data_IF_350658055640
#
_entry.id   IF_350658055640
#
_cell.length_a   1.000
_cell.length_b   1.000
_cell.length_c   1.000
_cell.angle_alpha   90.00
_cell.angle_beta   90.00
_cell.angle_gamma   90.00
#
_symmetry.space_group_name_H-M   'P 1'
#
loop_
_entity.id
_entity.type
_entity.pdbx_description
1 polymer ?
#
# COMPACT_ATOMS: atom_id res chain seq x y z
N UNK A 1 -14.97 17.81 -19.14
CA UNK A 1 -15.40 16.85 -18.15
C UNK A 1 -14.58 17.34 -16.88
N UNK A 2 -15.78 17.46 -16.03
CA UNK A 2 -14.80 17.64 -14.43
C UNK A 2 -14.37 15.82 -14.22
N UNK A 3 -13.47 15.83 -14.31
CA UNK A 3 -12.67 14.51 -13.67
C UNK A 3 -12.59 14.72 -12.48
N UNK A 4 -13.64 14.29 -11.21
CA UNK A 4 -13.13 13.38 -10.17
C UNK A 4 -12.14 12.62 -9.99
N UNK A 5 -11.26 12.33 -9.87
CA UNK A 5 -10.28 12.06 -8.60
C UNK A 5 -10.61 10.87 -7.25
N UNK A 6 -11.30 10.01 -7.88
CA UNK A 6 -11.44 8.96 -6.40
C UNK A 6 -9.82 8.24 -5.98
N UNK A 7 -10.06 8.38 -4.90
CA UNK A 7 -8.39 8.54 -3.76
C UNK A 7 -9.06 7.74 -2.73
N UNK A 8 -8.45 6.55 -3.41
CA UNK A 8 -8.56 5.64 -1.84
C UNK A 8 -7.71 5.43 -0.66
N UNK A 9 -7.49 6.38 0.60
CA UNK A 9 -6.84 6.14 1.94
C UNK A 9 -6.66 4.94 2.57
N UNK A 10 -5.30 4.74 2.27
CA UNK A 10 -4.74 3.23 2.96
C UNK A 10 -3.87 3.95 3.89
N UNK A 11 -4.59 3.36 5.05
CA UNK A 11 -3.58 3.19 6.47
C UNK A 11 -2.59 2.22 5.98
N UNK A 12 -1.32 2.59 6.78
CA UNK A 12 -0.08 1.58 6.74
C UNK A 12 0.26 1.63 8.03
N UNK A 13 0.73 0.10 8.78
CA UNK A 13 1.58 0.40 9.78
C UNK A 13 2.86 -0.09 9.23
N UNK A 14 3.85 0.92 9.58
CA UNK A 14 5.33 1.20 8.60
C UNK A 14 6.54 -0.20 9.91
N UNK A 15 7.16 -0.28 9.34
CA UNK A 15 8.44 -0.55 10.11
C UNK A 15 7.85 -1.98 10.90
N UNK A 16 9.21 -2.14 11.63
CA UNK A 16 9.31 -3.49 12.36
C UNK A 16 8.57 -4.80 11.79
N UNK A 17 7.58 -5.44 12.49
CA UNK A 17 7.25 -6.52 12.02
C UNK A 17 6.05 -6.19 10.61
N UNK A 18 6.07 -5.45 10.53
CA UNK A 18 5.00 -4.87 8.99
C UNK A 18 5.97 -4.51 8.54
N UNK A 19 6.84 -4.12 8.54
CA UNK A 19 7.94 -3.53 7.64
C UNK A 19 9.34 -3.91 7.66
N UNK A 20 9.52 -5.26 7.69
CA UNK A 20 11.28 -5.59 8.05
C UNK A 20 12.22 -5.23 6.97
N UNK A 21 11.87 -4.70 5.94
CA UNK A 21 13.19 -3.89 4.99
C UNK A 21 13.35 -2.43 5.33
N UNK A 22 12.16 -1.82 5.95
CA UNK A 22 12.17 -0.03 5.81
C UNK A 22 13.71 0.26 6.34
N UNK A 23 13.80 -0.10 7.29
CA UNK A 23 15.74 0.21 7.53
C UNK A 23 16.49 0.24 6.57
N UNK A 24 16.61 -1.01 5.26
CA UNK A 24 17.67 -1.56 4.39
C UNK A 24 16.68 -0.38 3.12
N UNK A 25 15.63 -0.08 2.87
CA UNK A 25 15.49 0.95 1.81
C UNK A 25 16.22 2.58 2.63
N UNK A 26 15.92 2.41 4.19
CA UNK A 26 16.02 3.62 4.14
C UNK A 26 17.93 3.88 4.19
N UNK A 27 18.14 3.06 4.64
CA UNK A 27 20.28 2.87 4.17
C UNK A 27 20.24 2.66 2.97
N UNK A 28 19.89 2.34 1.93
CA UNK A 28 20.13 2.00 0.60
C UNK A 28 20.36 3.89 -0.06
N UNK A 29 19.18 4.11 0.39
CA UNK A 29 18.77 5.91 0.02
C UNK A 29 19.79 6.88 0.94
N UNK A 30 20.25 6.25 2.12
CA UNK A 30 20.96 7.46 2.75
C UNK A 30 19.76 8.51 3.74
N UNK A 31 18.90 7.96 3.89
CA UNK A 31 17.32 8.91 4.70
C UNK A 31 17.53 8.30 5.99
N UNK A 32 16.42 8.28 6.59
CA UNK A 32 15.78 8.14 7.79
C UNK A 32 14.82 7.24 7.54
N UNK A 33 14.01 6.90 8.43
CA UNK A 33 13.25 5.68 8.01
C UNK A 33 12.02 6.96 8.43
N UNK A 34 12.10 7.94 9.14
CA UNK A 34 10.91 8.55 8.94
C UNK A 34 10.99 9.36 7.94
N UNK A 35 12.00 10.10 6.91
CA UNK A 35 11.73 10.40 5.92
C UNK A 35 11.32 9.57 4.88
N UNK A 36 11.53 7.99 5.30
CA UNK A 36 10.91 7.32 3.90
C UNK A 36 9.51 7.24 4.30
N UNK A 37 8.58 6.78 5.50
CA UNK A 37 7.87 7.53 5.93
C UNK A 37 7.05 8.39 5.12
N UNK A 38 7.55 9.77 5.47
CA UNK A 38 6.96 11.08 5.20
C UNK A 38 6.76 10.76 3.49
N UNK A 39 7.63 10.67 3.00
CA UNK A 39 8.00 10.57 1.14
C UNK A 39 6.92 9.86 0.47
N UNK A 40 7.06 9.10 0.97
CA UNK A 40 5.92 7.30 0.41
C UNK A 40 4.40 7.92 1.10
N UNK A 41 4.38 8.57 1.77
CA UNK A 41 3.07 9.38 2.17
C UNK A 41 2.46 10.48 1.81
N UNK A 42 3.31 11.03 0.76
CA UNK A 42 3.53 12.56 0.86
C UNK A 42 2.66 12.76 -0.38
N UNK A 43 2.32 11.86 -1.31
CA UNK A 43 0.80 12.42 -2.00
C UNK A 43 0.10 10.53 -2.75
N UNK A 44 -0.48 11.39 -3.53
CA UNK A 44 -1.48 10.42 -3.95
C UNK A 44 -0.72 9.32 -5.29
N UNK A 45 -0.66 8.02 -5.11
CA UNK A 45 -0.26 7.20 -6.76
C UNK A 45 -1.06 6.95 -7.13
N UNK A 46 -0.80 7.31 -8.73
CA UNK A 46 -1.86 6.98 -9.64
C UNK A 46 -1.67 5.34 -9.79
N UNK A 47 -2.88 4.50 -9.82
CA UNK A 47 -2.90 3.05 -10.28
C UNK A 47 -2.62 2.83 -11.72
N UNK A 48 -1.50 2.76 -12.52
CA UNK A 48 -1.44 2.14 -13.70
C UNK A 48 -1.82 1.23 -14.19
N UNK A 49 -2.20 0.02 -13.92
CA UNK A 49 -2.98 -1.26 -13.64
C UNK A 49 -3.04 -1.83 -12.78
N UNK A 50 -4.05 -3.13 -13.00
CA UNK A 50 -4.00 -3.98 -11.85
C UNK A 50 -3.44 -5.24 -12.60
N UNK A 51 -2.54 -6.27 -11.68
CA UNK A 51 -2.02 -7.34 -12.42
C UNK A 51 -1.02 -7.81 -11.40
N UNK A 52 -0.44 -9.30 -11.76
CA UNK A 52 0.39 -10.32 -10.62
C UNK A 52 -0.60 -11.25 -10.43
N UNK A 53 -1.53 -10.68 -8.98
CA UNK A 53 -2.32 -11.46 -9.08
C UNK A 53 -3.78 -10.25 -8.71
N UNK A 54 -5.12 -11.43 -8.49
CA UNK A 54 -6.37 -10.22 -8.77
C UNK A 54 -6.48 -8.65 -6.78
N UNK A 55 -6.59 -7.97 -7.77
CA UNK A 55 -6.02 -6.69 -6.83
C UNK A 55 -4.97 -5.97 -6.45
N UNK A 56 -3.83 -6.47 -7.26
CA UNK A 56 -2.46 -6.27 -6.59
C UNK A 56 -2.26 -4.89 -7.67
N UNK A 57 -2.35 -3.25 -7.18
CA UNK A 57 -2.01 -2.35 -7.85
C UNK A 57 -0.07 -2.36 -8.14
N UNK A 58 -0.37 -1.52 -9.31
CA UNK A 58 1.07 -1.21 -9.74
C UNK A 58 0.62 0.93 -9.96
N UNK A 59 1.68 1.20 -8.28
CA UNK A 59 1.67 2.48 -8.65
C UNK A 59 2.54 3.27 -8.94
N UNK A 60 2.21 3.85 -10.01
CA UNK A 60 3.03 5.40 -10.66
C UNK A 60 3.29 6.34 -9.57
N UNK A 61 4.87 7.28 -9.60
CA UNK A 61 5.44 8.30 -9.19
C UNK A 61 5.99 8.25 -7.44
N UNK A 62 6.26 6.84 -7.75
CA UNK A 62 7.20 6.99 -6.25
C UNK A 62 8.37 7.78 -6.04
N UNK A 63 8.73 8.55 -5.48
CA UNK A 63 10.01 9.39 -5.33
C UNK A 63 11.01 8.92 -5.39
N UNK A 64 11.98 9.35 -6.38
CA UNK A 64 13.82 8.51 -6.70
C UNK A 64 14.28 8.55 -5.79
N UNK A 65 14.03 9.40 -3.96
CA UNK A 65 14.59 9.05 -3.63
C UNK A 65 14.21 7.76 -2.65
N UNK A 66 13.29 7.17 -2.96
CA UNK A 66 12.99 5.77 -2.34
C UNK A 66 13.37 4.87 -2.60
N UNK A 67 13.81 4.82 -4.27
CA UNK A 67 13.98 3.63 -5.64
C UNK A 67 15.00 3.00 -5.00
N UNK A 68 14.61 1.73 -4.64
CA UNK A 68 15.11 0.68 -4.34
C UNK A 68 15.48 -1.18 -4.57
N UNK A 69 16.33 -1.44 -5.20
CA UNK A 69 15.98 -2.61 -5.55
C UNK A 69 15.48 -3.63 -5.34
N UNK A 70 15.04 -4.64 -5.61
CA UNK A 70 14.27 -6.12 -5.58
C UNK A 70 15.44 -6.56 -4.64
N UNK A 71 15.01 -7.40 -3.63
CA UNK A 71 15.27 -8.36 -2.87
C UNK A 71 16.30 -9.29 -3.64
N UNK A 72 17.70 -9.46 -3.38
CA UNK A 72 18.42 -10.90 -4.15
C UNK A 72 17.90 -12.38 -4.04
N UNK A 73 17.66 -12.05 -2.73
CA UNK A 73 16.78 -13.51 -2.46
C UNK A 73 15.09 -13.50 -2.17
N UNK A 74 14.03 -13.48 -2.96
CA UNK A 74 12.19 -13.26 -2.53
C UNK A 74 12.71 -14.08 -1.56
N UNK A 75 11.34 -13.76 -0.80
CA UNK A 75 10.67 -14.46 0.40
C UNK A 75 9.62 -15.45 0.25
N UNK A 76 9.98 -16.52 0.88
CA UNK A 76 8.79 -17.48 0.10
C UNK A 76 7.60 -17.01 0.32
N UNK A 77 6.93 -16.26 1.89
CA UNK A 77 5.92 -15.72 1.82
C UNK A 77 5.75 -13.84 2.25
N UNK A 78 5.24 -13.46 1.72
CA UNK A 78 4.89 -11.91 2.13
C UNK A 78 3.21 -12.04 2.44
N UNK A 79 3.18 -11.25 3.46
CA UNK A 79 1.40 -11.36 4.28
C UNK A 79 0.70 -10.52 2.88
N UNK A 80 -0.43 -10.80 3.09
CA UNK A 80 -1.66 -10.08 2.56
C UNK A 80 -1.76 -8.73 3.64
N UNK A 81 -1.91 -7.66 2.66
CA UNK A 81 -1.89 -5.85 3.29
C UNK A 81 -0.36 -5.52 3.14
N UNK A 82 0.43 -6.23 2.80
CA UNK A 82 2.19 -5.98 2.94
C UNK A 82 2.11 -4.80 1.92
N UNK A 83 3.10 -3.81 2.18
CA UNK A 83 3.17 -2.32 1.58
C UNK A 83 4.97 -2.63 0.49
N UNK A 84 5.24 -2.61 -0.62
CA UNK A 84 6.36 -2.87 -0.35
C UNK A 84 6.96 -1.82 -1.79
N UNK A 85 8.43 -1.97 -1.94
CA UNK A 85 8.77 -1.39 -2.90
C UNK A 85 9.93 -1.80 -4.13
N UNK A 86 9.86 -2.07 -5.30
CA UNK A 86 10.94 -2.39 -5.89
C UNK A 86 11.17 -1.47 -7.42
N UNK A 87 12.79 -1.60 -7.56
CA UNK A 87 12.97 -0.33 -8.10
C UNK A 87 12.51 0.96 -8.04
N UNK A 88 11.73 1.64 -9.47
CA UNK A 88 11.10 3.11 -9.05
C UNK A 88 9.04 2.45 -9.32
N UNK A 89 8.79 1.06 -8.44
CA UNK A 89 7.36 1.08 -8.04
C UNK A 89 7.31 1.07 -6.66
N UNK A 90 5.83 1.25 -6.33
CA UNK A 90 5.21 0.93 -4.92
C UNK A 90 4.26 0.02 -5.22
N UNK A 91 3.91 -0.13 -4.07
CA UNK A 91 2.37 -1.09 -4.23
C UNK A 91 1.84 -1.86 -3.16
N UNK A 92 1.10 -2.90 -3.30
CA UNK A 92 0.75 -3.96 -2.13
C UNK A 92 0.28 -5.15 -2.64
N UNK A 93 0.14 -5.96 -1.75
CA UNK A 93 -0.22 -7.27 -1.81
C UNK A 93 -1.34 -8.06 -1.55
N UNK A 94 -2.22 -7.85 -2.22
CA UNK A 94 -3.44 -8.33 -1.77
C UNK A 94 -3.68 -9.74 -1.02
N UNK A 95 -3.06 -10.64 -1.26
CA UNK A 95 -3.11 -11.84 -0.63
C UNK A 95 -1.57 -12.68 -0.60
N UNK A 96 -1.02 -13.72 0.16
CA UNK A 96 -0.52 -13.93 0.63
C UNK A 96 0.41 -14.79 -0.87
N UNK A 97 1.72 -14.59 -0.52
CA UNK A 97 2.48 -14.57 -1.92
C UNK A 97 4.22 -14.96 -1.63
N UNK A 98 4.81 -15.63 -2.41
CA UNK A 98 6.43 -15.25 -2.46
C UNK A 98 6.39 -13.59 -3.19
N UNK A 99 7.68 -13.36 -2.94
CA UNK A 99 7.91 -11.99 -3.86
C UNK A 99 9.33 -11.32 -2.77
N UNK A 100 10.01 -10.68 -4.15
CA UNK A 100 11.26 -9.60 -3.82
C UNK A 100 11.20 -8.30 -3.52
N UNK A 101 10.44 -8.07 -3.21
CA UNK A 101 9.70 -6.34 -2.86
C UNK A 101 10.56 -6.42 -1.26
N UNK A 102 11.46 -4.65 -1.52
CA UNK A 102 11.23 -4.67 -0.19
C UNK A 102 9.72 -4.27 0.56
N UNK A 103 9.71 -4.36 1.90
CA UNK A 103 8.47 -4.71 2.59
C UNK A 103 9.00 -3.34 3.77
N UNK A 104 8.32 -2.55 3.45
CA UNK A 104 8.05 -1.34 4.37
C UNK A 104 6.63 -0.91 5.46
N UNK A 105 5.87 -1.64 5.50
CA UNK A 105 4.81 -1.75 6.21
C UNK A 105 3.43 -2.47 6.02
N UNK A 106 2.87 -2.51 6.57
CA UNK A 106 1.53 -3.22 6.16
C UNK A 106 -0.30 -2.45 6.41
N UNK A 107 -1.22 -2.71 5.49
CA UNK A 107 -2.36 -1.97 5.95
C UNK A 107 -3.28 -3.44 6.66
N UNK A 108 -4.18 -3.35 7.30
CA UNK A 108 -5.05 -3.99 8.14
C UNK A 108 -5.99 -4.50 6.61
N UNK A 109 -6.37 -3.27 5.57
CA UNK A 109 -7.31 -3.21 4.77
C UNK A 109 -7.43 -4.57 4.10
N UNK A 110 -9.18 -5.22 3.38
CA UNK A 110 -8.56 -6.44 2.60
C UNK A 110 -8.91 -5.63 1.45
N UNK A 111 -7.80 -5.49 0.46
CA UNK A 111 -8.78 -4.32 -0.66
C UNK A 111 -8.78 -4.96 -1.46
N UNK A 112 -8.56 -6.65 -1.76
CA UNK A 112 -9.07 -7.60 -2.40
C UNK A 112 -10.24 -8.50 -1.56
N UNK A 113 -11.56 -9.06 -2.25
CA UNK A 113 -12.07 -10.02 -1.42
C UNK A 113 -13.04 -10.83 -2.75
N UNK A 114 -13.14 -11.73 -2.64
CA UNK A 114 -14.20 -12.35 -3.88
C UNK A 114 -15.46 -12.38 -3.37
N UNK A 115 -15.90 -11.98 -1.95
CA UNK A 115 -16.46 -12.27 -0.68
C UNK A 115 -17.69 -10.81 -0.96
N UNK A 116 -16.99 -10.18 -1.38
CA UNK A 116 -17.35 -8.94 -1.73
C UNK A 116 -17.77 -8.01 -3.19
N UNK A 117 -18.68 -7.02 -3.35
CA UNK A 117 -19.06 -6.08 -4.09
C UNK A 117 -19.37 -5.04 -4.07
N UNK A 118 -17.88 -4.32 -4.83
CA UNK A 118 -17.70 -4.69 -5.82
C UNK A 118 -15.78 -5.65 -4.60
N UNK A 119 -15.61 -6.47 -5.38
CA UNK A 119 -14.42 -7.41 -5.03
C UNK A 119 -13.43 -6.44 -5.22
N UNK A 120 -13.22 -6.05 -5.94
CA UNK A 120 -11.52 -4.84 -5.54
C UNK A 120 -12.06 -3.61 -4.81
N UNK A 121 -11.28 -2.40 -4.18
CA UNK A 121 -11.49 -1.59 -3.62
C UNK A 121 -11.22 -0.19 -4.62
N UNK A 122 -10.94 -0.47 -5.54
CA UNK A 122 -9.97 0.47 -6.83
C UNK A 122 -10.19 -0.31 -8.33
N UNK A 123 -9.79 0.81 -9.11
CA UNK A 123 -9.48 0.38 -10.33
C UNK A 123 -8.60 1.09 -11.00
N UNK A 124 -7.52 1.05 -12.06
CA UNK A 124 -7.21 1.31 -12.73
C UNK A 124 -7.39 2.83 -13.22
N UNK A 125 -6.55 3.64 -13.03
CA UNK A 125 -6.77 4.90 -13.70
C UNK A 125 -7.46 5.67 -12.09
N UNK A 126 -7.41 4.66 -10.93
CA UNK A 126 -8.07 5.82 -10.02
C UNK A 126 -6.89 6.06 -8.91
N UNK A 127 -6.88 6.52 -7.34
CA UNK A 127 -5.89 6.78 -6.83
C UNK A 127 -5.59 6.24 -5.58
N UNK A 128 -4.38 5.81 -5.55
CA UNK A 128 -3.99 5.13 -3.86
C UNK A 128 -3.08 6.20 -2.87
N UNK A 129 -3.48 7.08 -2.19
CA UNK A 129 -2.60 7.36 -1.28
C UNK A 129 -2.71 6.77 0.54
N UNK A 130 -0.90 6.67 0.66
CA UNK A 130 -1.16 5.74 1.95
C UNK A 130 -0.99 6.77 2.85
N UNK A 131 -1.48 6.68 4.14
CA UNK A 131 -1.00 7.43 5.22
C UNK A 131 -0.09 6.13 6.69
N UNK A 132 0.26 6.57 7.51
CA UNK A 132 0.70 6.30 8.24
C UNK A 132 -0.27 6.33 9.41
N UNK A 133 -0.47 4.87 10.08
CA UNK A 133 -0.57 4.50 11.70
C UNK A 133 0.12 3.71 12.69
N UNK A 134 -0.45 3.88 13.92
CA UNK A 134 0.11 3.43 15.00
C UNK A 134 -0.53 1.75 15.03
N UNK A 135 -0.05 0.83 15.26
CA UNK A 135 0.07 -0.47 15.85
C UNK A 135 -1.65 -0.97 16.76
N UNK A 136 -1.86 -0.01 17.64
CA UNK A 136 -3.25 -0.24 18.28
C UNK A 136 -4.25 0.51 16.99
N UNK A 137 -4.01 1.35 16.35
CA UNK A 137 -4.89 1.69 15.16
C UNK A 137 -5.31 0.27 13.89
N UNK A 138 -4.32 -0.28 13.69
CA UNK A 138 -3.89 -1.51 13.17
C UNK A 138 -4.67 -2.24 13.59
N UNK A 139 -4.87 -2.91 14.88
CA UNK A 139 -5.28 -4.22 15.82
C UNK A 139 -6.97 -3.71 15.30
N UNK A 140 -7.20 -2.14 16.14
CA UNK A 140 -8.68 -1.97 15.71
C UNK A 140 -9.15 -1.97 14.12
N UNK A 141 -8.57 -1.78 13.38
CA UNK A 141 -9.00 -2.10 12.15
C UNK A 141 -9.53 -3.28 11.65
N UNK A 142 -8.40 -4.13 12.07
CA UNK A 142 -8.38 -5.66 11.75
C UNK A 142 -9.43 -6.03 12.49
N UNK A 143 -9.82 -5.81 13.90
CA UNK A 143 -11.11 -6.05 14.96
C UNK A 143 -12.61 -5.94 14.09
N UNK A 144 -12.13 -4.74 13.83
CA UNK A 144 -13.47 -4.10 13.01
C UNK A 144 -13.79 -4.61 11.81
N UNK A 145 -12.95 -5.18 11.15
CA UNK A 145 -13.31 -5.75 9.76
C UNK A 145 -13.69 -7.07 9.81
N UNK A 146 -12.83 -8.04 11.53
CA UNK A 146 -13.73 -9.22 11.89
C UNK A 146 -15.07 -9.25 12.01
N UNK A 147 -15.29 -7.64 12.89
CA UNK A 147 -16.49 -8.10 13.39
C UNK A 147 -17.36 -7.71 12.22
N UNK A 148 -17.48 -7.83 11.01
CA UNK A 148 -17.73 -7.57 10.44
C UNK A 148 -18.43 -5.68 9.93
N UNK A 149 -17.71 -5.42 10.26
CA UNK A 149 -18.23 -3.79 10.33
C UNK A 149 -16.83 -2.79 9.06
N UNK A 150 -17.10 -3.71 8.21
CA UNK A 150 -16.00 -3.14 7.15
C UNK A 150 -16.76 -2.26 6.05
N UNK A 151 -16.67 -1.14 5.39
CA UNK A 151 -17.27 -0.26 4.45
C UNK A 151 -15.86 0.44 3.70
N UNK A 152 -16.27 -0.22 2.64
CA UNK A 152 -15.00 0.48 1.32
C UNK A 152 -14.89 2.11 1.35
N UNK A 153 -16.05 2.75 1.45
CA UNK A 153 -16.39 4.21 1.32
C UNK A 153 -15.84 4.66 2.31
N UNK A 154 -15.68 4.02 4.11
CA UNK A 154 -15.13 5.26 4.69
C UNK A 154 -13.86 5.20 4.66
N UNK A 155 -12.85 4.84 3.02
CA UNK A 155 -11.82 4.42 2.93
C UNK A 155 -11.51 5.93 1.75
N UNK A 156 -12.69 6.17 1.28
CA UNK A 156 -12.62 6.81 -0.35
C UNK A 156 -12.74 8.08 -0.19
N UNK A 157 -11.76 8.88 -0.60
CA UNK A 157 -12.10 10.29 -0.94
C UNK A 157 -12.22 10.52 -2.07
N UNK A 158 -13.33 11.81 -2.48
CA UNK A 158 -13.67 12.51 -3.95
C UNK A 158 -13.05 13.64 -4.07
N UNK A 159 -11.97 13.67 -4.79
CA UNK A 159 -11.10 15.26 -4.96
C UNK A 159 -11.63 15.58 -6.15
N UNK A 160 -12.46 16.85 -6.63
CA UNK A 160 -12.47 17.53 -7.77
C UNK A 160 -11.13 18.46 -8.14
N UNK A 161 -10.52 17.64 -9.14
CA UNK A 161 -9.68 18.52 -10.29
C UNK A 161 -10.85 19.60 -11.12
N UNK A 162 -9.73 20.79 -10.73
CA UNK A 162 -10.39 22.19 -11.44
C UNK A 162 -9.52 22.38 -12.43
#
# INVERSE_FOLDING_TARGET
>A
MNQTNRIIKIPVQYGGTYGPDIEEVAKHNRITVEQVIEKHTSKPYLIYMLGFMPGFPYLGGLDEQLHTPRRNQPRLKIHAGSVGIANNQTGLYPSDSPGGWQIIGRTPLKVFSSEREPMSMYEAGEWIQFYAIDEQKFIQIERDISDGNFNVDDWVVIENVN
#
